data_IF_897706863215
#
_entry.id   IF_897706863215
#
_cell.length_a   1.000
_cell.length_b   1.000
_cell.length_c   1.000
_cell.angle_alpha   90.00
_cell.angle_beta   90.00
_cell.angle_gamma   90.00
#
_symmetry.space_group_name_H-M   'P 1'
#
loop_
_entity.id
_entity.type
_entity.pdbx_description
1 polymer ?
#
# COMPACT_ATOMS: atom_id res chain seq x y z
N UNK A 1 1.78 -6.53 -30.93
CA UNK A 1 0.92 -6.10 -29.87
C UNK A 1 1.10 -5.07 -28.71
N UNK A 2 0.65 -4.14 -28.58
CA UNK A 2 1.45 -3.28 -27.08
C UNK A 2 0.90 -4.16 -26.24
N UNK A 3 2.10 -4.26 -25.19
CA UNK A 3 1.95 -4.66 -23.92
C UNK A 3 1.63 -3.30 -23.05
N UNK A 4 -0.22 -2.82 -22.93
CA UNK A 4 -0.43 -1.94 -22.48
C UNK A 4 -0.37 -2.59 -20.56
N UNK A 5 0.54 -1.29 -20.28
CA UNK A 5 0.88 -1.52 -18.79
C UNK A 5 -0.53 -1.34 -18.21
N UNK A 6 -0.71 -2.14 -17.13
CA UNK A 6 -1.75 -2.36 -16.54
C UNK A 6 -0.99 -1.63 -15.39
N UNK A 7 -2.25 -0.42 -14.83
CA UNK A 7 -1.56 -0.05 -13.54
C UNK A 7 -2.08 -0.76 -11.75
N UNK A 8 -1.29 -0.39 -11.19
CA UNK A 8 -1.80 -1.32 -10.05
C UNK A 8 -2.86 -0.51 -9.18
N UNK A 9 -4.02 -1.30 -8.40
CA UNK A 9 -5.06 -0.93 -8.05
C UNK A 9 -4.54 0.17 -6.70
N UNK A 10 -3.49 0.32 -6.25
CA UNK A 10 -2.44 0.90 -5.20
C UNK A 10 -2.41 2.84 -6.29
N UNK A 11 -1.91 2.49 -7.24
CA UNK A 11 -1.46 3.46 -7.92
C UNK A 11 -2.65 4.63 -8.56
N UNK A 12 -3.65 3.93 -9.01
CA UNK A 12 -5.22 3.70 -8.99
C UNK A 12 -5.33 4.63 -8.15
N UNK A 13 -5.98 4.39 -6.97
CA UNK A 13 -6.25 4.80 -5.50
C UNK A 13 -5.10 6.12 -5.23
N UNK A 14 -4.33 6.29 -5.34
CA UNK A 14 -2.81 7.20 -5.10
C UNK A 14 -3.92 8.46 -6.18
N UNK A 15 -3.98 8.34 -6.85
CA UNK A 15 -4.71 9.16 -8.06
C UNK A 15 -6.42 9.63 -7.46
N UNK A 16 -6.91 8.50 -7.26
CA UNK A 16 -8.48 9.44 -6.48
C UNK A 16 -7.99 10.32 -5.43
N UNK A 17 -7.12 10.11 -4.79
CA UNK A 17 -7.50 11.36 -3.58
C UNK A 17 -6.86 12.49 -3.89
N UNK A 18 -6.49 12.57 -5.23
CA UNK A 18 -6.41 14.13 -5.26
C UNK A 18 -7.97 14.42 -6.50
N UNK A 19 -8.88 13.46 -6.40
CA UNK A 19 -10.01 13.96 -7.02
C UNK A 19 -10.64 14.78 -6.26
N UNK A 20 -10.44 14.59 -4.82
CA UNK A 20 -10.73 16.31 -4.08
C UNK A 20 -10.39 17.54 -4.59
N UNK A 21 -9.64 17.66 -5.03
CA UNK A 21 -8.44 18.77 -4.89
C UNK A 21 -9.18 19.00 -6.17
N UNK A 22 -9.14 18.40 -7.32
CA UNK A 22 -9.44 18.51 -8.60
C UNK A 22 -10.68 18.89 -9.18
N UNK A 23 -11.97 18.95 -7.80
CA UNK A 23 -13.00 19.07 -8.05
C UNK A 23 -13.15 20.97 -8.07
N UNK A 24 -12.71 21.64 -7.46
CA UNK A 24 -12.21 23.07 -7.51
C UNK A 24 -11.64 23.38 -9.05
N UNK A 25 -11.23 22.82 -9.51
CA UNK A 25 -10.67 23.11 -10.79
C UNK A 25 -11.77 22.89 -11.94
N UNK A 26 -12.62 21.36 -11.83
CA UNK A 26 -13.80 20.87 -12.64
C UNK A 26 -14.74 22.52 -12.55
N UNK A 27 -14.59 22.57 -11.34
CA UNK A 27 -16.03 24.02 -11.51
C UNK A 27 -15.51 25.58 -12.25
N UNK A 28 -14.50 25.72 -11.74
CA UNK A 28 -13.59 26.78 -12.29
C UNK A 28 -13.77 27.00 -13.75
N UNK A 29 -12.87 25.49 -14.06
CA UNK A 29 -12.58 25.34 -15.88
C UNK A 29 -13.23 24.18 -16.37
N UNK A 30 -14.42 23.80 -16.29
CA UNK A 30 -14.85 22.80 -16.81
C UNK A 30 -14.00 21.26 -16.92
N UNK A 31 -12.83 21.03 -16.04
CA UNK A 31 -11.91 20.00 -16.44
C UNK A 31 -11.52 19.69 -15.16
N UNK A 32 -11.35 18.25 -14.65
CA UNK A 32 -10.66 17.88 -13.80
C UNK A 32 -9.00 17.65 -13.53
N UNK A 33 -8.46 19.21 -14.08
CA UNK A 33 -6.91 19.72 -13.78
C UNK A 33 -5.70 18.23 -14.18
N UNK A 34 -4.96 17.86 -13.02
CA UNK A 34 -4.09 17.15 -13.72
C UNK A 34 -5.04 15.39 -13.29
N UNK A 35 -5.72 15.05 -12.87
CA UNK A 35 -6.80 13.93 -13.05
C UNK A 35 -7.31 13.73 -14.73
N UNK A 36 -7.80 14.51 -15.01
CA UNK A 36 -7.80 14.30 -16.46
C UNK A 36 -6.75 13.72 -17.22
N UNK A 37 -5.71 14.31 -17.21
CA UNK A 37 -4.37 14.05 -17.91
C UNK A 37 -4.09 12.95 -18.01
N UNK A 38 -4.35 12.19 -16.54
CA UNK A 38 -3.94 11.15 -15.99
C UNK A 38 -5.17 10.11 -16.70
N UNK A 39 -5.97 10.14 -16.38
CA UNK A 39 -7.36 9.32 -16.61
C UNK A 39 -7.09 9.24 -18.58
N UNK A 40 -6.87 10.55 -19.04
CA UNK A 40 -6.92 10.08 -20.64
C UNK A 40 -5.54 9.57 -20.99
N UNK A 41 -4.61 9.28 -20.30
CA UNK A 41 -3.19 8.19 -20.53
C UNK A 41 -3.51 6.59 -20.31
N UNK A 42 -4.54 6.42 -19.63
CA UNK A 42 -5.14 5.00 -19.28
C UNK A 42 -6.13 4.60 -20.26
N UNK A 43 -5.26 3.35 -20.08
CA UNK A 43 -6.67 2.41 -21.36
C UNK A 43 -7.63 2.35 -20.85
N UNK A 44 -9.03 1.68 -21.58
CA UNK A 44 -10.30 1.55 -21.59
C UNK A 44 -10.46 0.64 -20.26
N UNK A 45 -9.47 -0.53 -19.47
CA UNK A 45 -10.02 -1.63 -18.85
C UNK A 45 -9.37 -0.41 -17.24
N UNK A 46 -8.30 0.32 -17.58
CA UNK A 46 -7.36 0.93 -16.23
C UNK A 46 -8.68 2.36 -16.04
N UNK A 47 -9.57 2.95 -16.71
CA UNK A 47 -10.40 3.87 -16.57
C UNK A 47 -11.63 3.08 -15.99
N UNK A 48 -12.19 1.83 -16.33
CA UNK A 48 -13.60 1.11 -15.35
C UNK A 48 -13.06 0.99 -14.21
N UNK A 49 -11.52 0.19 -13.68
CA UNK A 49 -11.03 -0.11 -13.13
C UNK A 49 -11.19 1.22 -12.26
N UNK A 50 -10.68 2.37 -12.12
CA UNK A 50 -10.55 3.67 -11.52
C UNK A 50 -11.89 3.93 -11.24
N UNK A 51 -12.96 4.03 -11.84
CA UNK A 51 -13.96 4.77 -12.18
C UNK A 51 -14.98 3.76 -10.79
N UNK A 52 -14.62 2.56 -10.53
CA UNK A 52 -15.39 1.51 -9.99
C UNK A 52 -14.51 1.88 -8.35
N UNK A 53 -13.36 1.79 -8.45
CA UNK A 53 -12.37 2.36 -6.97
C UNK A 53 -13.17 3.69 -6.40
N UNK A 54 -13.35 4.70 -7.37
CA UNK A 54 -13.65 6.18 -6.91
C UNK A 54 -14.94 6.09 -6.42
N UNK A 55 -15.92 5.25 -7.11
CA UNK A 55 -17.42 5.46 -6.76
C UNK A 55 -17.31 4.48 -5.49
N UNK A 56 -16.47 3.24 -5.01
CA UNK A 56 -16.16 2.85 -3.65
C UNK A 56 -15.97 3.61 -2.56
N UNK A 57 -15.01 5.06 -2.76
CA UNK A 57 -14.97 5.84 -1.79
C UNK A 57 -15.88 6.71 -1.07
N UNK A 58 -17.15 6.47 -1.67
CA UNK A 58 -18.32 7.52 -1.35
C UNK A 58 -18.68 8.61 -0.71
N UNK A 59 -16.87 9.32 -1.07
CA UNK A 59 -17.03 10.76 -0.65
C UNK A 59 -17.39 11.43 -2.11
N UNK A 60 -17.80 12.51 -1.41
CA UNK A 60 -18.93 13.40 -2.06
C UNK A 60 -18.27 14.30 -2.95
N UNK A 61 -17.05 14.37 -2.80
CA UNK A 61 -16.04 15.54 -3.95
C UNK A 61 -15.67 14.55 -4.79
N UNK A 62 -15.34 13.62 -4.58
CA UNK A 62 -14.65 12.40 -5.41
C UNK A 62 -16.03 11.74 -6.41
N UNK A 63 -16.90 11.43 -5.79
CA UNK A 63 -17.90 11.34 -6.74
C UNK A 63 -18.60 12.34 -7.76
N UNK A 64 -18.58 13.49 -7.23
CA UNK A 64 -18.67 14.75 -8.60
C UNK A 64 -17.65 14.43 -9.75
N UNK A 65 -16.65 14.24 -9.54
CA UNK A 65 -15.52 14.15 -10.17
C UNK A 65 -15.38 12.92 -11.04
N UNK A 66 -15.99 11.72 -10.45
CA UNK A 66 -16.08 10.46 -11.41
C UNK A 66 -16.93 10.62 -11.93
N UNK A 67 -18.25 10.84 -11.73
CA UNK A 67 -19.32 11.28 -12.61
C UNK A 67 -18.83 12.07 -13.81
N UNK A 68 -18.04 13.30 -13.60
CA UNK A 68 -17.89 13.44 -15.07
C UNK A 68 -16.97 13.00 -15.80
N UNK A 69 -15.96 12.10 -15.42
CA UNK A 69 -15.57 11.01 -16.07
C UNK A 69 -16.18 9.82 -16.52
N UNK A 70 -17.01 9.28 -16.16
CA UNK A 70 -18.34 8.79 -16.50
C UNK A 70 -18.95 9.29 -17.44
N UNK A 71 -19.31 10.25 -17.58
CA UNK A 71 -20.03 10.78 -18.78
C UNK A 71 -18.99 10.65 -20.57
N UNK A 72 -17.55 11.53 -19.55
CA UNK A 72 -16.95 10.97 -21.29
C UNK A 72 -16.38 9.39 -21.61
N UNK A 73 -17.12 8.41 -20.64
CA UNK A 73 -17.05 7.51 -21.09
C UNK A 73 -18.33 6.40 -21.82
N UNK A 74 -19.45 7.93 -21.81
CA UNK A 74 -20.67 7.09 -21.81
C UNK A 74 -21.09 6.35 -21.03
N UNK A 75 -21.08 5.94 -19.59
CA UNK A 75 -21.26 5.37 -19.03
C UNK A 75 -21.93 6.10 -17.52
N UNK A 76 -22.58 6.96 -18.16
CA UNK A 76 -23.55 7.97 -17.23
C UNK A 76 -24.54 6.90 -16.86
N UNK A 77 -24.75 7.08 -15.30
CA UNK A 77 -25.82 6.35 -14.51
C UNK A 77 -25.56 4.75 -14.31
N UNK A 78 -24.62 4.47 -14.58
CA UNK A 78 -23.66 2.95 -14.25
C UNK A 78 -23.66 2.95 -12.92
N UNK A 79 -23.89 1.74 -12.52
CA UNK A 79 -23.40 1.07 -10.76
C UNK A 79 -22.40 0.67 -10.98
N UNK A 80 -21.90 0.38 -9.74
CA UNK A 80 -20.30 -0.32 -9.59
C UNK A 80 -21.08 -1.97 -10.20
N UNK A 81 -22.03 -2.57 -9.89
CA UNK A 81 -22.46 -3.83 -10.44
C UNK A 81 -22.11 -3.63 -12.10
N UNK A 82 -22.62 -2.84 -12.89
CA UNK A 82 -22.90 -2.82 -14.08
C UNK A 82 -21.56 -2.65 -14.79
N UNK A 83 -20.39 -1.62 -13.84
CA UNK A 83 -19.32 -1.35 -14.45
C UNK A 83 -18.48 -2.93 -14.87
N UNK A 84 -18.23 -3.66 -13.27
CA UNK A 84 -18.00 -4.79 -13.10
C UNK A 84 -18.10 -6.06 -14.25
N UNK A 85 -19.70 -5.95 -15.24
CA UNK A 85 -19.72 -6.84 -15.84
C UNK A 85 -19.28 -6.23 -17.27
N UNK A 86 -18.57 -5.20 -17.60
CA UNK A 86 -18.08 -4.79 -18.53
C UNK A 86 -16.92 -4.85 -18.54
N UNK A 87 -16.14 -4.84 -17.44
CA UNK A 87 -14.71 -5.74 -17.03
C UNK A 87 -14.22 -6.75 -18.11
N UNK A 88 -13.17 -6.96 -18.12
CA UNK A 88 -12.42 -8.32 -17.83
C UNK A 88 -12.44 -8.97 -16.82
N UNK A 89 -12.21 -10.39 -16.93
CA UNK A 89 -12.48 -11.52 -16.05
C UNK A 89 -11.39 -10.88 -15.20
N UNK A 90 -10.04 -11.00 -15.36
CA UNK A 90 -9.02 -10.71 -14.36
C UNK A 90 -9.27 -9.02 -13.48
N UNK A 91 -9.62 -8.01 -14.72
CA UNK A 91 -9.62 -6.76 -13.61
C UNK A 91 -11.08 -6.64 -12.98
N UNK A 92 -12.15 -7.46 -13.19
CA UNK A 92 -13.29 -7.50 -12.32
C UNK A 92 -12.65 -8.28 -10.84
N UNK A 93 -12.41 -9.23 -11.18
CA UNK A 93 -11.94 -10.54 -9.90
C UNK A 93 -11.04 -9.29 -9.09
N UNK A 94 -9.84 -8.74 -9.54
CA UNK A 94 -9.01 -7.97 -8.34
C UNK A 94 -9.90 -6.54 -7.75
N UNK A 95 -10.63 -6.34 -8.21
CA UNK A 95 -12.04 -5.44 -7.73
C UNK A 95 -13.11 -5.93 -6.87
N UNK A 96 -13.26 -7.35 -7.48
CA UNK A 96 -14.43 -7.80 -6.23
C UNK A 96 -13.45 -8.52 -4.97
N UNK A 97 -12.32 -8.74 -5.21
CA UNK A 97 -11.13 -8.80 -4.34
C UNK A 97 -11.17 -7.54 -2.93
N UNK A 98 -10.85 -6.70 -3.89
CA UNK A 98 -10.74 -5.26 -2.80
C UNK A 98 -12.12 -5.14 -2.41
N UNK A 99 -13.13 -5.40 -3.63
CA UNK A 99 -14.52 -4.90 -1.98
C UNK A 99 -14.75 -5.69 -0.96
N UNK A 100 -14.45 -7.05 -1.57
CA UNK A 100 -14.22 -8.20 -0.35
C UNK A 100 -13.42 -7.82 0.40
N UNK A 101 -12.24 -7.29 0.28
CA UNK A 101 -11.06 -6.99 1.78
C UNK A 101 -11.68 -5.41 2.48
N UNK A 102 -12.34 -4.55 1.81
CA UNK A 102 -13.16 -3.58 2.32
C UNK A 102 -13.83 -4.12 3.61
N UNK A 103 -14.55 -5.23 3.29
CA UNK A 103 -15.80 -5.51 4.52
C UNK A 103 -15.28 -6.53 5.21
N UNK A 104 -13.87 -7.19 5.31
CA UNK A 104 -13.32 -8.14 5.65
C UNK A 104 -12.43 -7.55 7.09
N UNK A 105 -12.40 -5.88 6.94
CA UNK A 105 -11.67 -5.55 7.99
C UNK A 105 -12.05 -5.72 9.43
N UNK A 106 -11.51 -6.71 10.21
CA UNK A 106 -11.77 -6.98 11.65
C UNK A 106 -10.95 -6.16 12.35
N UNK A 107 -11.11 -5.64 13.18
CA UNK A 107 -10.42 -5.10 14.29
C UNK A 107 -10.45 -5.72 15.11
N UNK A 108 -9.17 -6.63 15.24
CA UNK A 108 -8.30 -7.64 16.39
C UNK A 108 -7.83 -6.91 17.34
N UNK A 109 -8.49 -7.02 18.64
CA UNK A 109 -7.95 -6.51 20.02
C UNK A 109 -6.85 -6.95 20.19
N UNK A 110 -6.90 -8.65 19.80
CA UNK A 110 -6.18 -9.76 20.24
C UNK A 110 -5.66 -10.35 19.20
N UNK A 111 -4.57 -10.83 19.04
CA UNK A 111 -3.68 -11.91 17.95
C UNK A 111 -4.15 -13.18 18.02
N UNK A 112 -4.44 -13.76 17.66
CA UNK A 112 -5.06 -15.56 17.60
C UNK A 112 -3.26 -16.24 18.13
N UNK A 113 -3.30 -17.03 18.77
CA UNK A 113 -2.36 -17.94 19.29
C UNK A 113 -1.68 -18.34 18.58
N UNK A 114 -1.88 -19.16 17.14
CA UNK A 114 -1.56 -19.74 15.35
C UNK A 114 -1.07 -18.22 15.28
N UNK A 115 -1.20 -17.54 14.96
CA UNK A 115 -0.78 -16.12 14.65
C UNK A 115 0.57 -15.75 14.66
N UNK A 116 0.41 -15.76 16.46
CA UNK A 116 1.17 -15.62 17.36
C UNK A 116 2.42 -16.12 17.02
N UNK A 117 2.26 -17.76 17.00
CA UNK A 117 3.41 -18.44 16.98
C UNK A 117 4.21 -18.42 15.92
N UNK A 118 2.99 -17.98 14.57
CA UNK A 118 3.68 -17.51 13.14
C UNK A 118 4.88 -16.58 13.14
N UNK A 119 4.41 -15.87 14.16
CA UNK A 119 5.16 -14.33 14.48
C UNK A 119 6.13 -14.24 15.14
N UNK A 120 6.22 -15.23 15.76
CA UNK A 120 7.07 -15.42 16.87
C UNK A 120 8.44 -16.56 15.73
N UNK A 121 8.07 -17.27 15.14
CA UNK A 121 8.82 -17.89 14.31
C UNK A 121 9.68 -17.06 13.23
N UNK A 122 9.07 -16.30 12.80
CA UNK A 122 9.67 -15.18 11.83
C UNK A 122 10.19 -14.66 12.08
N UNK A 123 10.24 -13.99 13.60
CA UNK A 123 11.60 -13.16 14.65
C UNK A 123 12.77 -13.77 14.31
N UNK A 124 12.28 -14.81 15.34
CA UNK A 124 13.63 -15.99 15.37
C UNK A 124 14.44 -16.07 14.36
N UNK A 125 14.08 -16.08 13.21
CA UNK A 125 14.57 -16.28 11.71
C UNK A 125 15.59 -15.00 11.68
N UNK A 126 14.63 -13.74 11.79
CA UNK A 126 15.24 -11.93 11.96
C UNK A 126 16.21 -11.94 12.55
N UNK A 127 16.34 -12.38 14.05
CA UNK A 127 17.24 -12.12 15.17
C UNK A 127 18.67 -13.40 14.54
N UNK A 128 18.28 -14.63 13.85
CA UNK A 128 19.27 -15.44 13.33
C UNK A 128 20.16 -14.77 12.27
N UNK A 129 18.96 -14.32 11.12
CA UNK A 129 19.77 -13.06 10.13
C UNK A 129 20.26 -11.85 10.36
N UNK A 130 19.75 -10.76 10.87
CA UNK A 130 19.97 -9.98 11.79
C UNK A 130 21.15 -9.73 12.99
N UNK A 131 20.40 -10.13 13.57
CA UNK A 131 21.00 -9.68 15.51
C UNK A 131 22.42 -9.49 15.44
N UNK A 132 23.28 -10.48 14.71
CA UNK A 132 24.61 -9.97 15.49
C UNK A 132 25.27 -9.36 13.58
N UNK A 133 23.99 -8.83 12.95
CA UNK A 133 25.03 -7.81 11.88
C UNK A 133 25.80 -6.64 13.05
N UNK A 134 27.16 -6.11 12.26
CA UNK A 134 27.85 -5.24 12.85
C UNK A 134 27.31 -3.55 12.46
N UNK A 135 25.98 -3.78 10.92
CA UNK A 135 25.60 -2.92 10.32
C UNK A 135 24.33 -2.68 10.63
N UNK A 136 23.81 -1.75 10.90
CA UNK A 136 22.07 -1.81 10.85
C UNK A 136 21.50 -2.08 9.52
N UNK A 137 20.72 -3.08 9.31
CA UNK A 137 20.03 -3.87 8.68
C UNK A 137 18.69 -3.67 8.63
N UNK A 138 17.58 -3.53 7.72
CA UNK A 138 16.14 -3.54 8.77
C UNK A 138 15.40 -4.32 6.91
N UNK A 139 14.16 -4.99 8.21
CA UNK A 139 13.23 -5.92 6.80
C UNK A 139 11.76 -5.64 7.15
N UNK A 140 11.21 -5.67 6.08
CA UNK A 140 9.41 -5.62 6.30
C UNK A 140 9.54 -7.26 5.90
N UNK A 141 8.39 -7.46 6.93
CA UNK A 141 8.26 -8.93 6.87
C UNK A 141 6.33 -9.11 6.85
N UNK A 142 5.90 -9.65 5.68
CA UNK A 142 4.49 -9.87 5.28
C UNK A 142 4.31 -11.05 5.53
N UNK A 143 3.68 -11.65 6.30
CA UNK A 143 2.58 -12.33 6.96
C UNK A 143 1.83 -13.22 5.88
N UNK A 144 1.46 -14.01 4.85
CA UNK A 144 0.10 -14.27 4.81
C UNK A 144 -0.65 -14.94 5.29
N UNK A 145 -2.33 -14.48 5.27
CA UNK A 145 -3.24 -15.33 5.55
C UNK A 145 -2.88 -16.62 5.69
N UNK A 146 -2.89 -17.32 4.44
CA UNK A 146 -2.39 -18.77 4.59
C UNK A 146 -1.62 -19.79 5.16
N UNK A 147 -1.53 -20.17 6.22
CA UNK A 147 -0.45 -20.65 6.68
C UNK A 147 0.36 -21.74 5.92
N UNK A 148 0.33 -21.99 4.41
CA UNK A 148 1.38 -22.69 3.84
C UNK A 148 2.05 -22.12 3.20
N UNK A 149 1.80 -20.91 3.01
CA UNK A 149 2.66 -19.90 2.27
C UNK A 149 3.82 -19.01 3.00
N UNK A 150 4.95 -18.75 2.71
CA UNK A 150 6.03 -18.29 3.42
C UNK A 150 5.86 -16.96 3.31
N UNK A 151 6.02 -16.18 5.00
CA UNK A 151 6.17 -14.72 4.57
C UNK A 151 7.18 -14.56 3.43
N UNK A 152 6.49 -12.96 3.07
CA UNK A 152 7.46 -12.36 2.28
C UNK A 152 8.33 -11.75 2.99
N UNK A 153 9.86 -11.58 2.80
CA UNK A 153 10.70 -10.84 3.38
C UNK A 153 11.53 -9.48 2.35
N UNK A 154 11.39 -8.45 2.42
CA UNK A 154 11.33 -7.54 1.79
C UNK A 154 12.58 -6.47 2.83
N UNK A 155 14.18 -6.26 2.09
CA UNK A 155 14.73 -5.60 2.27
C UNK A 155 14.65 -3.97 2.53
N UNK A 156 14.77 -3.31 4.11
CA UNK A 156 14.54 -1.85 3.70
C UNK A 156 15.69 -1.34 4.13
N UNK A 157 16.85 -2.23 4.08
CA UNK A 157 18.07 -1.33 4.13
C UNK A 157 18.35 -0.96 2.96
N UNK A 158 18.94 0.63 3.41
CA UNK A 158 20.06 1.02 2.02
C UNK A 158 20.97 0.81 1.96
N UNK A 159 22.11 0.33 1.30
CA UNK A 159 23.31 0.18 0.84
C UNK A 159 24.38 1.36 1.07
N UNK A 160 23.91 2.28 1.05
CA UNK A 160 24.28 3.49 0.82
C UNK A 160 24.76 4.41 2.34
N UNK A 161 24.12 3.70 3.76
CA UNK A 161 24.81 4.31 4.55
C UNK A 161 24.91 3.20 5.53
N UNK A 162 25.98 3.53 6.49
CA UNK A 162 26.81 2.46 7.07
C UNK A 162 25.69 2.17 8.68
N UNK A 163 24.93 3.95 8.84
CA UNK A 163 24.24 4.69 10.20
C UNK A 163 22.90 4.65 10.08
N UNK A 164 22.34 4.56 8.87
CA UNK A 164 20.98 4.67 8.88
C UNK A 164 20.53 3.45 7.89
N UNK A 165 19.50 3.11 8.16
CA UNK A 165 18.72 2.55 6.89
C UNK A 165 17.40 3.16 6.63
N UNK A 166 17.14 3.75 5.60
CA UNK A 166 16.10 4.10 4.85
C UNK A 166 15.30 3.10 3.71
N UNK A 167 13.91 2.93 4.00
CA UNK A 167 13.20 2.59 3.17
C UNK A 167 12.55 3.01 1.91
N UNK A 168 13.42 3.49 0.71
CA UNK A 168 12.90 3.95 -0.10
C UNK A 168 13.16 3.73 -1.74
N UNK A 169 11.77 2.75 -1.78
CA UNK A 169 11.55 1.79 -2.86
C UNK A 169 11.27 2.86 -4.18
N UNK A 170 11.60 1.98 -5.17
CA UNK A 170 11.07 2.55 -6.69
C UNK A 170 9.38 2.38 -6.59
N UNK A 171 9.06 3.02 -7.53
CA UNK A 171 7.49 3.38 -7.63
C UNK A 171 6.94 2.30 -7.78
N UNK A 172 7.30 1.19 -8.27
CA UNK A 172 6.84 -0.29 -8.70
C UNK A 172 6.95 -1.24 -7.45
N UNK A 173 8.39 -1.19 -6.86
CA UNK A 173 8.59 -2.25 -5.46
C UNK A 173 7.14 -1.43 -4.17
N UNK A 174 6.83 0.03 -4.81
CA UNK A 174 5.67 0.69 -3.60
C UNK A 174 4.60 -0.02 -3.51
N UNK A 175 3.84 0.12 -5.24
CA UNK A 175 2.69 -0.70 -5.04
C UNK A 175 2.79 -2.50 -5.01
N UNK A 176 3.73 -3.02 -5.33
CA UNK A 176 3.91 -4.59 -5.23
C UNK A 176 4.15 -4.91 -3.75
N UNK A 177 4.55 -3.89 -3.14
CA UNK A 177 4.44 -3.67 -1.16
C UNK A 177 3.32 -3.71 -0.39
N UNK A 178 2.74 -2.91 -1.04
CA UNK A 178 1.52 -2.55 -0.79
C UNK A 178 0.30 -3.65 -0.90
N UNK A 179 0.31 -3.81 -2.23
CA UNK A 179 -0.61 -5.19 -2.87
C UNK A 179 -0.32 -6.14 -1.69
N UNK A 180 0.74 -6.98 -1.13
CA UNK A 180 1.33 -7.59 -0.89
C UNK A 180 1.02 -7.77 0.77
N UNK A 181 0.73 -6.31 1.54
CA UNK A 181 1.15 -6.03 2.73
C UNK A 181 -0.61 -6.44 2.63
N UNK A 182 -1.68 -5.95 1.93
CA UNK A 182 -3.12 -5.77 1.97
C UNK A 182 -3.57 -7.06 2.10
N UNK A 183 -2.54 -8.04 1.12
CA UNK A 183 -3.16 -9.87 1.25
C UNK A 183 -2.18 -10.31 2.29
N UNK A 184 -1.82 -9.54 3.67
CA UNK A 184 -0.82 -10.44 4.28
C UNK A 184 -2.00 -9.87 6.15
N UNK A 185 -2.28 -11.13 6.89
CA UNK A 185 -2.44 -10.64 8.19
C UNK A 185 -1.91 -9.82 8.95
N UNK A 186 -0.13 -10.02 9.01
CA UNK A 186 0.45 -9.04 9.60
C UNK A 186 1.49 -8.60 8.73
N UNK A 187 1.80 -7.41 9.26
CA UNK A 187 3.01 -6.87 8.78
C UNK A 187 3.94 -6.73 10.00
N UNK A 188 5.16 -6.66 9.59
CA UNK A 188 6.11 -6.66 10.75
C UNK A 188 7.17 -5.91 10.32
N UNK A 189 7.84 -4.90 10.92
CA UNK A 189 8.63 -4.11 10.73
C UNK A 189 10.22 -4.48 11.53
N UNK A 190 11.19 -4.47 11.11
CA UNK A 190 12.32 -5.74 12.16
C UNK A 190 13.76 -4.74 11.75
N UNK A 191 14.11 -4.20 12.35
CA UNK A 191 15.34 -3.67 12.79
C UNK A 191 16.98 -4.70 14.08
N UNK A 192 18.10 -4.63 13.04
CA UNK A 192 19.13 -4.65 13.98
C UNK A 192 19.91 -3.22 14.22
N UNK A 193 19.78 -3.29 15.96
CA UNK A 193 21.02 -2.13 16.46
C UNK A 193 22.31 -2.40 16.82
N UNK A 194 23.48 -2.63 15.89
CA UNK A 194 24.37 -2.74 16.62
C UNK A 194 25.16 -1.58 17.43
N UNK A 195 25.32 -2.44 18.59
CA UNK A 195 26.19 -1.74 19.91
C UNK A 195 27.37 -1.04 19.20
N UNK A 196 27.16 0.15 18.91
CA UNK A 196 28.48 1.06 18.47
C UNK A 196 28.95 1.60 19.66
N UNK A 197 30.29 0.49 20.12
CA UNK A 197 30.94 1.08 20.82
C UNK A 197 32.07 2.66 20.52
N UNK A 198 31.42 3.41 20.50
CA UNK A 198 32.16 5.02 19.99
C UNK A 198 32.38 5.11 21.31
N UNK A 199 33.61 5.59 21.66
CA UNK A 199 34.87 5.79 22.68
C UNK A 199 34.21 7.73 22.99
N UNK A 200 33.12 7.68 23.36
CA UNK A 200 32.41 9.40 23.54
C UNK A 200 31.28 9.35 22.76
N UNK A 201 30.27 8.27 21.82
CA UNK A 201 28.97 8.40 21.57
C UNK A 201 28.29 8.14 22.55
N UNK A 202 27.36 9.13 22.76
CA UNK A 202 26.20 9.41 23.43
C UNK A 202 25.27 7.53 23.43
N UNK A 203 25.20 7.00 24.78
CA UNK A 203 23.94 5.69 24.23
C UNK A 203 22.67 5.71 24.04
N UNK A 204 22.42 7.50 23.56
CA UNK A 204 21.12 7.65 23.39
C UNK A 204 20.47 6.93 21.82
N UNK A 205 21.21 6.40 21.22
CA UNK A 205 20.84 6.08 19.93
C UNK A 205 19.12 5.43 20.00
N UNK A 206 18.11 6.10 19.70
CA UNK A 206 16.77 6.05 19.75
C UNK A 206 16.52 4.94 19.56
N UNK A 207 15.86 3.68 19.62
CA UNK A 207 15.37 1.76 19.41
C UNK A 207 14.38 2.27 18.61
N UNK A 208 13.92 3.40 17.61
CA UNK A 208 12.79 3.51 16.98
C UNK A 208 13.22 3.31 15.70
N UNK A 209 12.06 2.96 14.79
CA UNK A 209 12.39 2.76 13.07
C UNK A 209 12.97 4.14 12.97
N UNK A 210 12.94 4.53 11.30
CA UNK A 210 13.96 5.85 11.07
C UNK A 210 12.51 6.64 10.46
N UNK A 211 12.82 7.63 10.19
CA UNK A 211 12.16 8.85 9.44
C UNK A 211 11.52 8.53 8.38
N UNK A 212 12.18 7.41 7.40
CA UNK A 212 11.52 7.14 6.40
C UNK A 212 10.72 5.98 6.21
N UNK A 213 10.80 5.13 7.33
CA UNK A 213 10.01 3.83 7.67
C UNK A 213 8.55 4.76 8.01
N UNK A 214 8.72 5.35 8.59
CA UNK A 214 7.80 6.25 9.17
C UNK A 214 6.55 6.90 8.22
N UNK A 215 7.53 7.68 7.31
CA UNK A 215 7.01 8.33 6.43
C UNK A 215 6.39 7.44 5.17
N UNK A 216 7.01 6.36 4.56
CA UNK A 216 6.68 4.89 3.99
C UNK A 216 5.38 4.83 4.42
N UNK A 217 5.57 3.95 6.05
CA UNK A 217 4.44 4.08 6.88
C UNK A 217 2.75 4.36 6.28
N UNK A 218 3.03 5.77 6.85
CA UNK A 218 2.56 7.38 6.29
C UNK A 218 1.41 6.54 5.16
N UNK A 219 2.35 6.84 3.72
CA UNK A 219 1.88 6.88 2.14
C UNK A 219 0.35 5.76 2.10
N UNK A 220 1.14 4.51 2.57
CA UNK A 220 0.43 3.54 2.52
C UNK A 220 -1.17 3.70 3.59
N UNK A 221 -0.84 3.72 4.94
CA UNK A 221 -1.66 4.28 5.93
C UNK A 221 -3.41 5.17 4.78
N UNK A 222 -2.26 5.93 4.11
CA UNK A 222 -3.46 7.13 3.41
C UNK A 222 -4.05 6.21 2.46
N UNK A 223 -3.67 5.10 1.47
CA UNK A 223 -4.71 4.47 0.65
C UNK A 223 -5.39 3.37 1.11
N UNK A 224 -4.69 2.63 2.31
CA UNK A 224 -5.47 1.63 2.88
C UNK A 224 -5.33 1.94 4.40
N UNK A 225 -6.28 2.48 5.42
CA UNK A 225 -6.04 2.94 6.60
C UNK A 225 -6.03 2.02 7.89
N UNK A 226 -6.95 0.51 6.73
CA UNK A 226 -7.06 -1.04 7.70
C UNK A 226 -5.67 -1.04 8.47
N UNK A 227 -4.71 -1.37 7.02
CA UNK A 227 -3.15 -1.62 7.32
C UNK A 227 -2.84 -1.54 8.74
N UNK A 228 -2.95 -0.11 9.30
CA UNK A 228 -2.40 0.45 10.20
C UNK A 228 -2.42 -0.55 11.53
N UNK A 229 -4.13 -1.46 11.57
CA UNK A 229 -4.30 -2.44 12.63
C UNK A 229 -3.56 -3.70 12.24
N UNK A 230 -2.64 -4.04 11.46
CA UNK A 230 -1.81 -5.02 10.94
C UNK A 230 -0.29 -4.26 11.19
N UNK A 231 -0.28 -3.58 11.73
CA UNK A 231 1.49 -3.53 11.41
C UNK A 231 2.08 -3.34 12.95
N UNK A 232 3.07 -4.03 13.18
CA UNK A 232 4.15 -4.22 14.35
C UNK A 232 5.34 -3.71 14.06
N UNK A 233 5.78 -2.25 14.69
CA UNK A 233 7.30 -2.07 14.63
C UNK A 233 7.79 -2.63 15.88
N UNK A 234 8.60 -3.55 15.50
CA UNK A 234 9.58 -4.23 16.20
C UNK A 234 11.39 -3.85 16.24
N UNK A 235 11.75 -3.83 17.19
CA UNK A 235 12.93 -3.46 17.82
C UNK A 235 14.18 -4.20 18.64
#
# INVERSE_FOLDING_TARGET
>A
MSISNKHSLEELREVIKNFRNDLEWLYRYGNAGNSSNFFLSLNEEDKKRLICLALLEKDKDTLIVTRYFMEKMNLADKSIDDLLMLMAEESRLEIEMFIKSMNEIQYKDEIPNDEYQRIINELKKAVRKIGGQPIEHAFWILIPKDINCEALWIDASDSSSVFSTEYAPEKHEKYEFISNARRSIWIIHVHNHPAVDFIGGDNNRSLMPSKADHDFARQWKGLYPELQYKLLFLL
#
